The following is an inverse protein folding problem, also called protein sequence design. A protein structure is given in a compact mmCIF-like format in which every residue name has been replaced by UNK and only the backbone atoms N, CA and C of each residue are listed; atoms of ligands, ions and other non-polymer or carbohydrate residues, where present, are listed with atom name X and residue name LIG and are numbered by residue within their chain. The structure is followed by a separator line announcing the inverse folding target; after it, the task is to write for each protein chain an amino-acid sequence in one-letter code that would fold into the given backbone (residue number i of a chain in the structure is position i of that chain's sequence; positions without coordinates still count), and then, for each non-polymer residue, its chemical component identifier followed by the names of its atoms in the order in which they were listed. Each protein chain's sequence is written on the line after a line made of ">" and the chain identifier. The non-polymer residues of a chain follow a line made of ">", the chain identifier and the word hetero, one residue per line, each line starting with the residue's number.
data_IF_514639125701
#
_entry.id   IF_514639125701
#
_cell.length_a   1.000
_cell.length_b   1.000
_cell.length_c   1.000
_cell.angle_alpha   90.00
_cell.angle_beta   90.00
_cell.angle_gamma   90.00
#
_symmetry.space_group_name_H-M   'P 1'
#
loop_
_entity.id
_entity.type
_entity.pdbx_description
1 polymer ?
#
# COMPACT_ATOMS: atom_id res chain seq x y z
N UNK A 1 7.06 21.70 2.71
CA UNK A 1 5.42 20.42 2.37
C UNK A 1 6.22 19.86 3.28
N UNK A 2 5.15 18.82 3.27
CA UNK A 2 5.00 17.77 4.44
C UNK A 2 5.79 16.76 4.24
N UNK A 3 6.80 16.95 5.36
CA UNK A 3 8.39 16.19 5.29
C UNK A 3 8.25 14.57 4.72
N UNK A 4 8.99 14.57 3.51
CA UNK A 4 9.14 13.40 2.77
C UNK A 4 10.34 12.80 3.69
N UNK A 5 10.74 12.56 4.56
CA UNK A 5 11.72 11.58 5.25
C UNK A 5 12.16 10.43 4.29
N UNK A 6 13.68 10.29 4.15
CA UNK A 6 13.97 9.44 3.16
C UNK A 6 14.71 8.47 4.41
N UNK A 7 14.13 7.16 4.27
CA UNK A 7 15.36 6.49 5.24
C UNK A 7 16.32 5.41 4.68
N UNK A 8 17.70 6.65 5.76
CA UNK A 8 18.57 6.50 4.88
C UNK A 8 18.88 4.69 5.06
N UNK A 9 19.52 3.93 3.99
CA UNK A 9 20.10 2.79 4.20
C UNK A 9 21.24 2.90 3.88
N UNK A 10 22.16 3.69 4.36
CA UNK A 10 23.23 4.09 4.49
C UNK A 10 23.97 2.50 4.49
N UNK A 11 24.05 1.54 3.39
CA UNK A 11 24.51 -0.06 3.57
C UNK A 11 26.47 0.06 3.97
N UNK A 12 26.28 -0.47 4.81
CA UNK A 12 27.92 -0.58 5.38
C UNK A 12 27.87 -2.06 5.09
N UNK A 13 28.99 -2.06 4.16
CA UNK A 13 28.92 -3.66 3.20
C UNK A 13 29.20 -5.12 4.34
N UNK A 14 29.54 -4.57 5.91
CA UNK A 14 29.07 -5.85 6.56
C UNK A 14 27.74 -6.07 7.46
N UNK A 15 27.13 -4.89 7.05
CA UNK A 15 25.62 -4.65 8.12
C UNK A 15 24.92 -5.40 7.57
N UNK A 16 24.40 -5.65 6.34
CA UNK A 16 23.42 -6.76 5.68
C UNK A 16 23.66 -8.06 6.08
N UNK A 17 24.74 -9.13 6.30
CA UNK A 17 24.39 -10.18 6.60
C UNK A 17 24.09 -10.01 8.08
N UNK A 18 24.70 -9.37 8.95
CA UNK A 18 24.35 -8.76 10.62
C UNK A 18 22.69 -8.65 10.68
N UNK A 19 22.21 -7.87 10.08
CA UNK A 19 20.77 -7.89 9.60
C UNK A 19 19.93 -8.82 9.03
N UNK A 20 20.18 -9.20 8.48
CA UNK A 20 19.42 -10.78 8.11
C UNK A 20 19.00 -12.00 8.42
N UNK A 21 20.22 -11.95 9.42
CA UNK A 21 20.59 -13.08 10.93
C UNK A 21 19.61 -13.21 11.55
N UNK A 22 19.10 -11.25 12.12
CA UNK A 22 18.78 -11.60 13.02
C UNK A 22 17.17 -10.53 13.65
N UNK A 23 16.33 -10.50 12.53
CA UNK A 23 15.20 -9.81 12.55
C UNK A 23 13.72 -10.64 11.70
N UNK A 24 13.66 -12.00 12.30
CA UNK A 24 11.99 -12.59 12.03
C UNK A 24 11.38 -11.34 13.36
N UNK A 25 10.96 -10.18 12.34
CA UNK A 25 10.03 -9.26 12.85
C UNK A 25 8.65 -10.12 12.53
N UNK A 26 8.53 -10.79 13.73
CA UNK A 26 7.31 -11.29 13.17
C UNK A 26 6.20 -10.83 13.87
N UNK A 27 5.61 -9.81 12.87
CA UNK A 27 4.57 -8.49 13.14
C UNK A 27 3.03 -8.99 13.29
N UNK A 28 3.03 -10.13 14.12
CA UNK A 28 2.01 -11.30 14.70
C UNK A 28 0.79 -10.01 14.67
N UNK A 29 0.51 -9.04 15.12
CA UNK A 29 -0.62 -7.95 14.46
C UNK A 29 -1.11 -7.69 12.91
N UNK A 30 -0.49 -7.91 11.97
CA UNK A 30 -0.50 -7.64 10.77
C UNK A 30 -0.86 -8.89 9.86
N UNK A 31 -2.30 -9.01 9.80
CA UNK A 31 -3.20 -9.70 8.76
C UNK A 31 -3.07 -9.11 7.18
N UNK A 32 -2.78 -9.98 6.55
CA UNK A 32 -3.37 -9.49 5.07
C UNK A 32 -4.35 -10.17 4.46
N UNK A 33 -5.42 -9.67 3.44
CA UNK A 33 -6.26 -10.56 2.79
C UNK A 33 -5.61 -9.99 1.54
N UNK A 34 -5.29 -11.04 1.13
CA UNK A 34 -5.38 -11.60 -0.64
C UNK A 34 -6.29 -10.81 -1.21
N UNK A 35 -6.04 -10.55 -2.48
CA UNK A 35 -7.03 -10.31 -4.03
C UNK A 35 -8.07 -11.19 -3.91
N UNK A 36 -7.88 -12.55 -3.99
CA UNK A 36 -8.94 -13.61 -3.73
C UNK A 36 -10.01 -13.26 -2.79
N UNK A 37 -9.36 -13.48 -1.48
CA UNK A 37 -10.53 -12.72 -0.62
C UNK A 37 -10.97 -11.89 -0.11
N UNK A 38 -10.75 -10.54 -0.66
CA UNK A 38 -11.57 -9.75 -1.13
C UNK A 38 -12.50 -9.59 -2.35
N UNK A 39 -12.10 -11.01 -3.01
CA UNK A 39 -12.70 -10.79 -4.58
C UNK A 39 -12.81 -9.64 -5.45
N UNK A 40 -11.15 -9.26 -5.75
CA UNK A 40 -10.52 -8.47 -6.67
C UNK A 40 -10.86 -8.65 -7.99
N UNK A 41 -11.41 -7.79 -8.60
CA UNK A 41 -11.29 -8.20 -10.38
C UNK A 41 -10.11 -8.06 -10.90
N UNK A 42 -10.07 -8.94 -11.55
CA UNK A 42 -8.47 -9.42 -12.59
C UNK A 42 -7.66 -7.71 -12.96
N UNK A 43 -6.75 -7.46 -12.75
CA UNK A 43 -5.85 -6.17 -13.11
C UNK A 43 -6.27 -6.28 -14.85
N UNK A 44 -5.69 -5.42 -15.55
CA UNK A 44 -5.17 -4.99 -16.43
C UNK A 44 -3.61 -5.19 -16.86
N UNK A 45 -3.16 -5.33 -18.16
CA UNK A 45 -1.42 -5.25 -17.85
C UNK A 45 -1.15 -4.43 -16.49
N UNK A 46 -0.06 -4.43 -15.97
CA UNK A 46 0.33 -3.56 -15.10
C UNK A 46 1.39 -3.62 -15.46
N UNK A 47 2.57 -2.68 -14.92
CA UNK A 47 3.72 -2.08 -14.88
C UNK A 47 4.44 -2.80 -13.51
N UNK A 48 5.78 -3.32 -13.65
CA UNK A 48 6.50 -3.59 -12.39
C UNK A 48 7.59 -2.81 -12.51
N UNK A 49 8.21 -2.65 -11.09
CA UNK A 49 9.13 -2.25 -10.46
C UNK A 49 10.37 -2.30 -11.43
N UNK A 50 11.54 -1.74 -11.95
CA UNK A 50 12.68 -2.03 -12.25
C UNK A 50 13.79 -2.70 -11.03
N UNK A 51 13.06 -2.25 -10.22
CA UNK A 51 14.40 -2.76 -8.62
C UNK A 51 13.86 -3.75 -8.31
N UNK A 52 15.14 -4.66 -7.91
CA UNK A 52 14.79 -6.12 -6.92
C UNK A 52 15.01 -5.75 -5.45
N UNK A 53 15.63 -4.96 -5.33
CA UNK A 53 15.96 -4.55 -4.08
C UNK A 53 14.79 -3.63 -2.85
N UNK A 54 13.64 -3.52 -3.60
CA UNK A 54 12.77 -2.88 -3.26
C UNK A 54 12.53 -1.51 -3.62
N UNK A 55 11.69 -1.16 -3.17
CA UNK A 55 11.55 1.00 -3.58
C UNK A 55 12.14 2.09 -2.34
N UNK A 56 12.57 3.35 -3.07
CA UNK A 56 13.41 3.94 -2.44
C UNK A 56 12.43 4.98 -1.01
N UNK A 57 10.73 4.81 -1.86
CA UNK A 57 9.91 6.24 -0.96
C UNK A 57 8.67 4.76 -0.66
N UNK A 58 8.07 5.30 0.57
CA UNK A 58 6.89 4.98 0.67
C UNK A 58 5.69 6.06 1.07
N UNK A 59 4.59 5.76 0.58
CA UNK A 59 3.35 7.21 0.48
C UNK A 59 2.36 6.28 1.55
N UNK A 60 1.70 7.17 2.04
CA UNK A 60 0.38 6.97 3.00
C UNK A 60 -0.47 8.09 2.15
N UNK A 61 -1.87 7.80 2.30
CA UNK A 61 -3.26 8.10 1.39
C UNK A 61 -3.97 7.99 2.61
N UNK A 62 -4.94 9.03 2.63
CA UNK A 62 -6.45 8.37 3.01
C UNK A 62 -7.41 8.43 1.79
N UNK A 63 -8.41 7.96 1.71
CA UNK A 63 -9.32 7.59 0.82
C UNK A 63 -10.19 8.59 0.56
N UNK A 64 -10.23 9.37 1.44
CA UNK A 64 -11.55 10.85 1.95
C UNK A 64 -12.83 9.73 1.22
N UNK A 65 -13.29 9.14 1.45
CA UNK A 65 -14.53 8.25 1.58
C UNK A 65 -15.66 8.11 2.22
N UNK A 66 -15.93 6.72 1.74
CA UNK A 66 -16.80 5.83 2.73
C UNK A 66 -15.93 5.45 3.94
N UNK A 67 -16.10 4.70 5.29
CA UNK A 67 -15.40 4.19 6.17
C UNK A 67 -15.78 2.80 6.69
N UNK A 68 -14.89 2.18 7.15
CA UNK A 68 -15.67 0.58 6.98
C UNK A 68 -14.80 -0.05 8.29
N UNK A 69 -15.30 -0.79 9.15
CA UNK A 69 -14.79 -1.42 10.46
C UNK A 69 -15.28 -3.07 10.15
N UNK A 70 -15.66 -3.98 9.32
CA UNK A 70 -15.44 -4.94 8.86
C UNK A 70 -14.56 -5.54 7.47
N UNK A 71 -14.34 -6.94 7.63
CA UNK A 71 -13.72 -7.18 6.10
C UNK A 71 -14.29 -6.98 5.58
N UNK A 72 -16.00 -7.49 5.32
CA UNK A 72 -17.05 -7.43 4.50
C UNK A 72 -17.27 -5.99 3.61
N UNK A 73 -17.28 -5.47 4.26
CA UNK A 73 -17.91 -3.83 4.53
C UNK A 73 -16.39 -2.82 3.50
N UNK A 74 -15.28 -3.39 3.95
CA UNK A 74 -13.82 -3.26 3.74
C UNK A 74 -13.80 -3.32 2.30
N UNK A 75 -14.26 -4.61 2.37
CA UNK A 75 -13.69 -5.42 0.90
C UNK A 75 -14.72 -4.77 0.10
N UNK A 76 -16.21 -4.64 0.02
CA UNK A 76 -16.98 -3.29 -0.33
C UNK A 76 -16.32 -2.49 -1.08
N UNK A 77 -16.20 -1.82 -0.11
CA UNK A 77 -15.21 -0.52 -0.28
C UNK A 77 -14.07 -0.58 -1.25
N UNK A 78 -13.18 -1.51 -1.22
CA UNK A 78 -11.99 -1.37 -1.85
C UNK A 78 -12.50 -2.05 -3.54
N UNK A 79 -13.55 -2.91 -3.65
CA UNK A 79 -14.16 -3.48 -4.85
C UNK A 79 -14.75 -2.47 -5.92
N UNK A 80 -15.40 -1.11 -5.09
CA UNK A 80 -15.45 0.25 -5.94
C UNK A 80 -15.31 0.75 -6.23
N UNK A 81 -14.05 1.21 -5.12
CA UNK A 81 -12.64 1.81 -5.68
C UNK A 81 -11.73 1.43 -6.81
N UNK A 82 -11.87 -0.16 -7.13
CA UNK A 82 -11.16 -0.34 -8.40
C UNK A 82 -11.29 -1.10 -9.39
N UNK A 83 -13.26 -0.62 -9.52
CA UNK A 83 -13.61 -0.50 -10.48
C UNK A 83 -14.09 0.71 -10.63
N UNK A 84 -13.79 1.95 -9.88
CA UNK A 84 -13.83 3.14 -10.38
C UNK A 84 -12.55 3.54 -11.30
N UNK A 85 -11.65 3.00 -10.68
CA UNK A 85 -10.08 3.35 -11.22
C UNK A 85 -10.00 2.62 -12.48
N UNK A 86 -10.63 1.62 -12.69
CA UNK A 86 -10.30 0.70 -13.79
C UNK A 86 -11.24 0.95 -15.16
N UNK A 87 -12.28 1.18 -14.38
CA UNK A 87 -13.55 1.92 -15.68
C UNK A 87 -13.44 3.23 -15.70
N UNK A 88 -13.72 4.41 -14.79
CA UNK A 88 -13.65 5.78 -15.12
C UNK A 88 -12.20 6.31 -14.92
N UNK A 89 -11.52 5.92 -14.64
CA UNK A 89 -10.32 6.33 -14.88
C UNK A 89 -9.32 6.02 -15.99
N UNK A 90 -9.77 4.74 -16.35
CA UNK A 90 -8.82 3.81 -17.48
C UNK A 90 -7.54 3.17 -16.75
N UNK A 91 -7.31 3.38 -15.47
CA UNK A 91 -6.20 2.67 -14.77
C UNK A 91 -6.26 1.10 -14.72
N UNK A 92 -5.02 0.15 -14.96
CA UNK A 92 -5.23 -0.95 -14.69
C UNK A 92 -5.47 -1.50 -13.64
N UNK A 93 -5.41 -0.99 -12.34
CA UNK A 93 -5.88 -1.38 -11.23
C UNK A 93 -6.19 -0.34 -10.16
N UNK A 94 -6.62 -0.45 -9.02
CA UNK A 94 -6.54 0.19 -7.76
C UNK A 94 -5.56 1.13 -7.81
N UNK A 95 -5.70 2.08 -7.28
CA UNK A 95 -4.08 2.91 -6.98
C UNK A 95 -3.40 2.73 -6.37
N UNK A 96 -3.66 1.75 -5.48
CA UNK A 96 -2.83 1.78 -3.84
C UNK A 96 -2.33 -0.02 -4.16
N UNK A 97 -1.11 -0.03 -4.06
CA UNK A 97 -0.30 -1.13 -3.24
C UNK A 97 -1.10 -1.99 -2.40
N UNK A 98 -1.48 -1.11 -1.35
CA UNK A 98 -1.99 -1.59 -0.39
C UNK A 98 -2.99 -0.60 0.69
N UNK A 99 -4.69 -1.00 -0.01
CA UNK A 99 -5.38 -0.53 1.37
C UNK A 99 -5.55 -0.92 2.62
N UNK A 100 -5.96 -0.37 3.29
CA UNK A 100 -5.95 -0.51 4.90
C UNK A 100 -7.09 -0.18 5.53
N UNK A 101 -8.17 -0.90 5.82
CA UNK A 101 -9.27 -0.91 6.43
C UNK A 101 -9.32 -0.72 7.71
N UNK A 102 -10.58 0.04 8.67
CA UNK A 102 -10.79 0.48 9.48
C UNK A 102 -10.78 -0.67 10.89
N UNK A 103 -10.84 -2.17 9.74
CA UNK A 103 -11.10 -3.59 10.72
C UNK A 103 -9.81 -4.04 11.24
N UNK A 104 -8.35 -2.78 10.34
CA UNK A 104 -6.65 -3.34 10.78
C UNK A 104 -6.62 -4.03 9.86
N UNK A 105 -6.95 -4.59 9.09
CA UNK A 105 -6.47 -5.31 7.56
C UNK A 105 -6.22 -4.95 6.66
N UNK A 106 -4.83 -5.46 6.38
CA UNK A 106 -4.73 -4.96 5.03
C UNK A 106 -4.13 -5.80 3.89
N UNK A 107 -5.33 -5.04 3.04
CA UNK A 107 -5.72 -5.64 2.03
C UNK A 107 -5.04 -5.41 0.49
N UNK A 108 -4.40 -6.89 -0.05
CA UNK A 108 -3.91 -6.61 -0.98
C UNK A 108 -4.23 -5.88 -2.57
N UNK A 109 -3.31 -4.57 -2.52
CA UNK A 109 -4.09 -3.88 -3.89
C UNK A 109 -3.33 -3.94 -5.05
N UNK A 110 -2.46 -3.59 -5.68
CA UNK A 110 -1.06 -3.80 -6.52
C UNK A 110 -0.05 -4.62 -6.08
N UNK A 111 0.29 -4.56 -4.51
CA UNK A 111 1.18 -5.47 -3.90
C UNK A 111 2.73 -4.92 -4.25
N UNK A 112 3.80 -5.59 -3.68
CA UNK A 112 5.14 -5.54 -3.56
C UNK A 112 5.38 -5.27 -4.74
N UNK A 113 5.26 -5.56 -6.53
CA UNK A 113 6.09 -5.37 -6.79
C UNK A 113 5.69 -4.65 -8.37
N UNK A 114 4.59 -4.32 -8.25
CA UNK A 114 3.44 -3.34 -9.46
C UNK A 114 3.50 -2.25 -8.75
N UNK A 115 3.54 -1.32 -10.11
CA UNK A 115 4.05 0.32 -9.99
C UNK A 115 2.33 0.29 -9.46
N UNK A 116 2.53 1.48 -8.53
CA UNK A 116 1.26 2.26 -7.88
C UNK A 116 0.45 2.81 -9.47
N UNK A 117 -0.95 4.28 -8.75
CA UNK A 117 -1.27 5.27 -9.48
C UNK A 117 -1.73 6.29 -8.42
N UNK A 118 -0.76 6.02 -7.46
CA UNK A 118 -1.27 7.20 -6.28
C UNK A 118 -0.82 8.26 -5.77
N UNK A 119 0.61 8.02 -6.48
CA UNK A 119 1.32 10.11 -6.46
C UNK A 119 1.80 10.34 -7.94
N UNK A 120 1.99 11.07 -8.43
CA UNK A 120 1.90 11.45 -9.64
C UNK A 120 3.76 12.03 -9.72
N UNK A 121 4.53 11.19 -10.32
CA UNK A 121 5.76 11.40 -10.31
C UNK A 121 6.76 10.09 -9.64
N UNK A 122 6.26 9.53 -8.71
CA UNK A 122 6.80 8.67 -7.86
C UNK A 122 6.64 7.26 -8.14
N UNK A 123 5.40 6.89 -8.64
CA UNK A 123 4.63 5.35 -8.67
C UNK A 123 5.80 5.08 -8.99
N UNK A 124 6.44 4.75 -9.61
CA UNK A 124 7.52 3.89 -10.29
C UNK A 124 8.70 3.67 -9.65
N UNK A 125 8.86 4.35 -8.57
CA UNK A 125 9.89 4.44 -6.92
C UNK A 125 9.18 4.31 -5.85
N UNK A 126 7.97 3.67 -5.98
CA UNK A 126 7.38 3.90 -4.44
C UNK A 126 6.11 3.00 -4.12
N UNK A 127 6.07 2.92 -2.89
CA UNK A 127 4.79 1.78 -2.90
C UNK A 127 3.54 2.84 -1.98
N UNK A 128 2.97 2.45 -2.03
CA UNK A 128 1.54 3.15 -1.13
C UNK A 128 0.43 2.30 -0.54
N UNK A 129 0.28 3.05 0.50
CA UNK A 129 -0.59 2.40 1.71
C UNK A 129 -2.28 4.07 2.13
N UNK A 130 -2.82 2.88 1.96
CA UNK A 130 -4.36 3.33 1.20
C UNK A 130 -5.27 3.30 2.30
N UNK A 131 -5.35 4.13 3.75
CA UNK A 131 -6.20 4.18 4.49
C UNK A 131 -7.81 4.57 4.00
N UNK A 132 -8.51 3.82 3.97
CA UNK A 132 -10.02 3.66 3.93
C UNK A 132 -10.64 5.20 4.54
N UNK A 133 -11.36 5.98 4.38
CA UNK A 133 -11.97 7.04 5.26
C UNK A 133 -11.75 7.79 4.93
N UNK A 134 -11.99 9.19 5.71
CA UNK A 134 -11.76 10.71 6.34
C UNK A 134 -10.68 10.45 7.38
N UNK A 135 -9.14 10.76 6.91
CA UNK A 135 -8.58 10.92 8.02
C UNK A 135 -8.31 12.44 8.45
N UNK A 136 -9.63 13.00 8.59
CA UNK A 136 -9.62 14.57 9.32
C UNK A 136 -9.30 15.16 10.50
N UNK A 137 -8.05 14.96 10.86
CA UNK A 137 -7.65 15.59 12.23
C UNK A 137 -7.78 14.86 13.51
N UNK A 138 -7.26 14.01 13.71
CA UNK A 138 -7.14 12.68 14.73
C UNK A 138 -5.36 12.03 14.54
N UNK A 139 -4.32 12.33 15.56
CA UNK A 139 -3.25 12.42 15.40
C UNK A 139 -2.29 11.50 14.46
N UNK A 140 -1.77 11.96 13.77
CA UNK A 140 -1.08 11.59 12.89
C UNK A 140 -0.09 10.06 13.57
N UNK A 141 -0.71 9.08 13.25
CA UNK A 141 -0.09 7.41 14.12
C UNK A 141 1.59 7.93 13.20
N UNK A 142 2.89 7.93 13.09
CA UNK A 142 3.67 7.95 12.54
C UNK A 142 3.62 6.58 12.43
N UNK A 143 4.19 5.44 11.43
CA UNK A 143 4.79 3.95 11.26
C UNK A 143 6.26 4.52 10.56
N UNK A 144 7.06 4.05 11.68
CA UNK A 144 8.63 3.67 11.50
C UNK A 144 9.06 3.61 10.09
#
# INVERSE_FOLDING_TARGET
>A
PPSTRKTDNAGSTNSLQIAIENRYFNCSGISFVSREHWRANQSKPENYFNTLDGVPYVFYHHTDGDECDSRDTCAEIIRKWQVCHQNTRGWDDIAYNFPIGGDGLVYEGRGWRRVGAHTLGYNDISLSFGFIGKLTKQNSVYVV
#
